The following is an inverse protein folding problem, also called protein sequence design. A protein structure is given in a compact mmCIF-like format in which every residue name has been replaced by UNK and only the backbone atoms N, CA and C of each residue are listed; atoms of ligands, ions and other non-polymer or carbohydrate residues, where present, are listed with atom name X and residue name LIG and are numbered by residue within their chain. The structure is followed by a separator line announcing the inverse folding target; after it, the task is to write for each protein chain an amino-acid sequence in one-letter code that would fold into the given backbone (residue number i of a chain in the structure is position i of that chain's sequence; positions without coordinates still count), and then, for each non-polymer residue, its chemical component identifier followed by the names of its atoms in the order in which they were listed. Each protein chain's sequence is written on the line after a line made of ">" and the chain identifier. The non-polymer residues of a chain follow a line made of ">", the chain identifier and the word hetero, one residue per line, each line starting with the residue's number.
data_IF_549756170884
#
_entry.id   IF_549756170884
#
_cell.length_a   1.000
_cell.length_b   1.000
_cell.length_c   1.000
_cell.angle_alpha   90.00
_cell.angle_beta   90.00
_cell.angle_gamma   90.00
#
_symmetry.space_group_name_H-M   'P 1'
#
loop_
_entity.id
_entity.type
_entity.pdbx_description
1 polymer ?
#
# COMPACT_ATOMS: atom_id res chain seq x y z
N UNK A 1 -9.66 -20.93 -14.04
CA UNK A 1 -11.45 -20.89 -13.11
C UNK A 1 -12.33 -19.88 -13.80
N UNK A 2 -11.52 -19.29 -15.07
CA UNK A 2 -12.22 -17.99 -15.91
C UNK A 2 -13.60 -18.63 -16.16
N UNK A 3 -14.30 -17.89 -16.03
CA UNK A 3 -16.01 -17.92 -16.58
C UNK A 3 -16.68 -18.70 -15.70
N UNK A 4 -16.43 -19.52 -15.04
CA UNK A 4 -16.78 -20.31 -14.30
C UNK A 4 -18.39 -20.46 -14.11
N UNK A 5 -18.54 -19.49 -13.25
CA UNK A 5 -20.08 -19.13 -13.06
C UNK A 5 -20.89 -17.64 -13.83
N UNK A 6 -19.92 -17.94 -14.72
CA UNK A 6 -20.35 -16.46 -15.83
C UNK A 6 -22.04 -16.80 -16.22
N UNK A 7 -22.55 -15.83 -15.73
CA UNK A 7 -24.03 -15.60 -16.38
C UNK A 7 -25.01 -16.30 -15.49
N UNK A 8 -24.90 -16.79 -14.37
CA UNK A 8 -25.08 -17.88 -13.19
C UNK A 8 -25.91 -17.03 -12.37
N UNK A 9 -26.51 -16.39 -12.36
CA UNK A 9 -27.59 -15.24 -11.53
C UNK A 9 -27.92 -15.65 -10.14
N UNK A 10 -28.46 -16.64 -9.71
CA UNK A 10 -28.64 -17.96 -8.76
C UNK A 10 -27.52 -18.08 -7.89
N UNK A 11 -26.60 -18.32 -8.65
CA UNK A 11 -25.06 -18.85 -8.23
C UNK A 11 -24.95 -18.24 -6.70
N UNK A 12 -25.55 -18.76 -5.67
CA UNK A 12 -24.82 -18.17 -4.71
C UNK A 12 -24.35 -19.08 -3.16
N UNK A 13 -23.76 -20.60 -3.83
CA UNK A 13 -23.19 -21.52 -2.67
C UNK A 13 -21.76 -21.28 -2.08
N UNK A 14 -21.77 -21.86 -0.97
CA UNK A 14 -20.96 -21.92 -0.06
C UNK A 14 -19.69 -22.35 -0.53
N UNK A 15 -18.38 -21.74 -1.70
CA UNK A 15 -17.22 -22.64 -2.07
C UNK A 15 -16.10 -22.23 -1.14
N UNK A 16 -16.28 -21.49 -0.32
CA UNK A 16 -14.96 -20.83 0.80
C UNK A 16 -13.64 -21.94 0.83
N UNK A 17 -14.50 -23.25 1.00
CA UNK A 17 -13.02 -24.48 1.19
C UNK A 17 -12.60 -25.22 0.11
N UNK A 18 -12.78 -24.29 -1.17
CA UNK A 18 -12.30 -24.75 -2.30
C UNK A 18 -10.66 -24.45 -1.98
N UNK A 19 -10.07 -25.59 -2.54
CA UNK A 19 -8.28 -25.64 -2.97
C UNK A 19 -7.91 -24.75 -4.38
N UNK A 20 -7.75 -23.28 -4.41
CA UNK A 20 -7.62 -22.58 -5.61
C UNK A 20 -6.06 -22.30 -6.08
N UNK A 21 -5.83 -22.63 -4.85
CA UNK A 21 -4.09 -22.59 -4.82
C UNK A 21 -3.46 -22.57 -6.29
N UNK A 22 -3.78 -23.54 -7.20
CA UNK A 22 -3.01 -23.75 -8.47
C UNK A 22 -3.65 -22.96 -9.48
N UNK A 23 -4.93 -22.20 -9.45
CA UNK A 23 -5.30 -21.15 -9.96
C UNK A 23 -4.59 -20.09 -10.85
N UNK A 24 -4.45 -19.94 -11.58
CA UNK A 24 -3.97 -18.74 -12.43
C UNK A 24 -4.87 -17.78 -13.14
N UNK A 25 -5.90 -18.00 -13.08
CA UNK A 25 -6.76 -17.17 -14.23
C UNK A 25 -7.88 -16.97 -13.27
N UNK A 26 -8.63 -15.85 -12.88
CA UNK A 26 -10.47 -15.94 -12.57
C UNK A 26 -11.05 -14.87 -13.49
N UNK A 27 -11.02 -14.62 -14.47
CA UNK A 27 -11.85 -13.90 -15.08
C UNK A 27 -12.62 -14.00 -14.97
N UNK A 28 -13.53 -13.31 -15.11
CA UNK A 28 -15.52 -13.74 -15.10
C UNK A 28 -15.76 -14.32 -14.10
N UNK A 29 -15.10 -14.84 -13.26
CA UNK A 29 -15.30 -16.07 -12.75
C UNK A 29 -17.20 -16.02 -11.92
N UNK A 30 -17.23 -14.93 -11.64
CA UNK A 30 -18.35 -14.53 -10.74
C UNK A 30 -18.91 -13.24 -11.72
N UNK A 31 -18.85 -13.10 -12.86
CA UNK A 31 -19.97 -11.74 -13.79
C UNK A 31 -21.44 -12.41 -13.73
N UNK A 32 -21.85 -11.29 -13.73
CA UNK A 32 -23.70 -11.28 -13.69
C UNK A 32 -24.28 -12.78 -13.37
N UNK A 33 -23.80 -12.54 -11.63
CA UNK A 33 -24.22 -13.84 -11.10
C UNK A 33 -24.39 -12.86 -9.66
N UNK A 34 -25.12 -13.42 -8.49
CA UNK A 34 -25.48 -12.90 -7.17
C UNK A 34 -24.45 -13.40 -6.28
N UNK A 35 -23.21 -13.67 -6.48
CA UNK A 35 -22.71 -14.70 -5.64
C UNK A 35 -21.95 -13.22 -4.69
N UNK A 36 -22.33 -13.74 -3.27
CA UNK A 36 -21.51 -12.86 -1.97
C UNK A 36 -21.22 -13.91 -0.86
N UNK A 37 -20.65 -15.43 -1.49
CA UNK A 37 -19.95 -15.98 -0.14
C UNK A 37 -18.84 -15.86 -0.12
N UNK A 38 -18.36 -15.72 1.77
CA UNK A 38 -16.95 -15.61 2.33
C UNK A 38 -15.59 -16.58 1.58
N UNK A 39 -15.06 -15.84 0.42
CA UNK A 39 -13.78 -16.38 -0.22
C UNK A 39 -12.32 -15.67 0.04
N UNK A 40 -12.49 -15.05 1.20
CA UNK A 40 -11.29 -14.21 2.22
C UNK A 40 -10.80 -15.56 2.03
N UNK A 41 -10.26 -16.61 2.45
CA UNK A 41 -9.77 -17.94 2.71
C UNK A 41 -9.01 -18.24 1.38
N UNK A 42 -9.10 -17.60 0.05
CA UNK A 42 -8.32 -18.40 -0.78
C UNK A 42 -6.99 -18.32 -1.08
N UNK A 43 -6.19 -18.75 -1.28
CA UNK A 43 -5.16 -18.68 -1.44
C UNK A 43 -5.20 -18.13 -3.31
N UNK A 44 -5.00 -17.19 -3.41
CA UNK A 44 -5.19 -16.55 -5.25
C UNK A 44 -3.60 -16.21 -5.06
N UNK A 45 -2.24 -16.72 -4.34
CA UNK A 45 -1.20 -16.12 -5.04
C UNK A 45 -0.45 -16.67 -6.18
N UNK A 46 -1.21 -17.39 -6.81
CA UNK A 46 -0.93 -17.69 -8.07
C UNK A 46 -1.66 -16.96 -9.38
N UNK A 47 -2.34 -16.78 -9.40
CA UNK A 47 -3.67 -15.55 -10.13
C UNK A 47 -2.77 -14.60 -10.77
N UNK A 48 -2.99 -14.52 -11.95
CA UNK A 48 -2.44 -13.34 -13.13
C UNK A 48 -3.63 -12.44 -13.19
N UNK A 49 -4.55 -12.72 -13.50
CA UNK A 49 -6.18 -11.96 -14.24
C UNK A 49 -7.04 -12.57 -13.53
N UNK A 50 -7.49 -11.27 -13.00
CA UNK A 50 -8.87 -11.04 -11.99
C UNK A 50 -9.66 -10.19 -12.96
N UNK A 51 -9.41 -10.21 -14.10
CA UNK A 51 -10.27 -9.15 -15.33
C UNK A 51 -11.88 -9.62 -15.22
N UNK A 52 -12.96 -8.60 -14.99
CA UNK A 52 -14.40 -8.98 -15.02
C UNK A 52 -14.45 -10.19 -13.44
N UNK A 53 -13.95 -9.88 -12.75
CA UNK A 53 -14.16 -11.07 -12.07
C UNK A 53 -15.69 -11.30 -11.28
N UNK A 54 -15.98 -9.99 -10.88
CA UNK A 54 -17.94 -9.88 -10.38
C UNK A 54 -17.83 -8.36 -11.12
N UNK A 55 -17.76 -8.58 -12.57
CA UNK A 55 -18.40 -7.84 -12.97
C UNK A 55 -20.28 -7.73 -13.45
N UNK A 56 -20.82 -7.03 -12.94
CA UNK A 56 -22.66 -7.18 -13.00
C UNK A 56 -22.84 -7.80 -11.60
N UNK A 57 -22.19 -7.76 -10.79
CA UNK A 57 -22.00 -8.87 -9.39
C UNK A 57 -22.94 -7.98 -8.49
N UNK A 58 -23.99 -7.59 -8.27
CA UNK A 58 -24.84 -6.28 -7.74
C UNK A 58 -24.82 -6.81 -6.08
N UNK A 59 -24.52 -8.06 -5.49
CA UNK A 59 -24.52 -8.06 -4.10
C UNK A 59 -23.34 -8.92 -3.53
N UNK A 60 -22.01 -8.88 -4.31
CA UNK A 60 -20.41 -8.95 -3.35
C UNK A 60 -20.17 -8.03 -2.78
N UNK A 61 -20.60 -8.70 -1.91
CA UNK A 61 -19.07 -7.69 -0.60
C UNK A 61 -18.68 -8.23 0.65
N UNK A 62 -17.91 -9.06 0.18
CA UNK A 62 -16.92 -10.03 1.39
C UNK A 62 -15.53 -9.41 1.26
N UNK A 63 -14.84 -9.05 2.47
CA UNK A 63 -13.74 -8.90 2.50
C UNK A 63 -12.87 -9.58 1.94
N UNK A 64 -11.87 -8.80 1.34
CA UNK A 64 -10.82 -9.53 0.23
C UNK A 64 -8.74 -9.14 0.67
N UNK A 65 -9.42 -8.76 2.11
CA UNK A 65 -7.97 -7.97 2.15
C UNK A 65 -7.17 -9.13 2.90
N UNK A 66 -6.93 -10.41 2.57
CA UNK A 66 -6.25 -11.67 2.91
C UNK A 66 -5.73 -11.74 1.48
N UNK A 67 -6.11 -11.33 0.49
CA UNK A 67 -5.66 -12.51 -0.93
C UNK A 67 -4.42 -11.49 -0.89
N UNK A 68 -3.61 -12.76 -1.45
CA UNK A 68 -2.21 -12.52 -2.12
C UNK A 68 -2.61 -12.20 -3.75
N UNK A 69 -2.38 -10.48 -3.99
CA UNK A 69 -2.24 -10.48 -5.33
C UNK A 69 -1.36 -9.97 -6.23
N UNK A 70 -0.31 -10.21 -5.36
CA UNK A 70 1.27 -9.59 -5.68
C UNK A 70 1.33 -10.06 -7.25
N UNK A 71 0.85 -10.94 -8.02
CA UNK A 71 1.07 -11.37 -9.00
C UNK A 71 0.25 -11.21 -10.36
N UNK A 72 -1.15 -10.23 -9.68
CA UNK A 72 -1.82 -10.07 -10.55
C UNK A 72 -2.17 -8.93 -11.41
N UNK A 73 -1.78 -8.75 -12.94
CA UNK A 73 -1.28 -7.84 -13.66
C UNK A 73 -2.29 -7.56 -14.47
N UNK A 74 -4.18 -7.68 -14.79
CA UNK A 74 -4.99 -7.36 -14.44
C UNK A 74 -5.70 -6.94 -14.26
N UNK A 75 -6.67 -6.57 -13.17
CA UNK A 75 -7.52 -6.01 -12.89
C UNK A 75 -8.72 -5.16 -13.44
N UNK A 76 -8.67 -4.99 -14.60
CA UNK A 76 -9.76 -4.10 -15.58
C UNK A 76 -11.49 -4.58 -15.19
N UNK A 77 -11.99 -3.93 -15.36
CA UNK A 77 -13.41 -4.14 -14.84
C UNK A 77 -13.62 -5.17 -13.64
N UNK A 78 -13.03 -5.17 -12.61
CA UNK A 78 -13.40 -6.63 -11.67
C UNK A 78 -14.62 -5.95 -11.21
N UNK A 79 -14.48 -4.96 -10.60
CA UNK A 79 -15.88 -4.66 -9.76
C UNK A 79 -16.85 -3.81 -10.84
N UNK A 80 -16.83 -4.00 -12.10
CA UNK A 80 -17.53 -3.30 -12.82
C UNK A 80 -19.15 -3.08 -12.73
N UNK A 81 -19.86 -2.14 -12.27
CA UNK A 81 -21.24 -2.03 -11.97
C UNK A 81 -21.57 -3.34 -10.55
N UNK A 82 -20.62 -3.29 -9.73
CA UNK A 82 -21.12 -3.87 -8.67
C UNK A 82 -21.08 -3.12 -7.21
N UNK A 83 -22.44 -2.54 -6.94
CA UNK A 83 -22.65 -1.13 -6.44
C UNK A 83 -22.70 -1.55 -5.14
N UNK A 84 -23.02 -3.36 -4.64
CA UNK A 84 -22.74 -3.41 -3.52
C UNK A 84 -21.32 -3.84 -3.05
N UNK A 85 -20.20 -3.59 -3.64
CA UNK A 85 -19.32 -4.17 -3.05
C UNK A 85 -18.67 -2.76 -2.10
N UNK A 86 -17.67 -2.97 -0.99
CA UNK A 86 -17.36 -2.22 -0.31
C UNK A 86 -16.39 -2.61 0.69
N UNK A 87 -16.51 -4.61 0.48
CA UNK A 87 -15.20 -4.96 0.60
C UNK A 87 -13.47 -4.20 0.93
N UNK A 88 -13.15 -5.12 2.29
CA UNK A 88 -12.02 -4.08 2.63
C UNK A 88 -10.84 -4.90 1.25
N UNK A 89 -9.65 -4.14 0.83
CA UNK A 89 -8.47 -4.23 -0.44
C UNK A 89 -7.75 -2.98 0.02
N UNK A 90 -7.86 -2.86 1.27
CA UNK A 90 -6.24 -1.78 1.20
C UNK A 90 -4.68 -2.23 1.55
N UNK A 91 -4.74 -3.51 2.12
CA UNK A 91 -3.28 -4.18 2.07
C UNK A 91 -2.98 -4.76 0.84
N UNK A 92 -3.67 -4.73 -0.59
CA UNK A 92 -3.53 -5.08 -1.52
C UNK A 92 -1.53 -4.88 -2.48
N UNK A 93 -1.25 -5.98 -2.29
CA UNK A 93 0.46 -5.47 -3.00
C UNK A 93 -0.08 -5.35 -4.69
N UNK A 94 -0.12 -4.31 -4.99
CA UNK A 94 -0.88 -3.62 -6.72
C UNK A 94 0.56 -4.01 -7.44
N UNK A 95 1.77 -4.26 -7.21
CA UNK A 95 2.70 -3.30 -7.59
C UNK A 95 3.08 -3.96 -9.27
N UNK A 96 2.45 -5.03 -9.20
CA UNK A 96 2.61 -6.17 -10.78
C UNK A 96 1.28 -5.39 -11.45
N UNK A 97 -0.01 -4.59 -11.23
CA UNK A 97 -0.67 -4.83 -12.10
C UNK A 97 -0.70 -3.68 -13.08
N UNK A 98 -0.39 -4.14 -14.28
CA UNK A 98 -0.95 -2.72 -15.52
C UNK A 98 -1.99 -2.28 -16.57
N UNK A 99 -2.92 -2.93 -16.01
CA UNK A 99 -4.44 -2.01 -16.14
C UNK A 99 -5.59 -2.54 -15.23
N UNK A 100 -5.96 -0.98 -15.10
CA UNK A 100 -7.06 -0.99 -14.17
C UNK A 100 -8.59 -0.44 -14.65
N UNK A 101 -8.65 -0.36 -15.65
CA UNK A 101 -9.70 0.34 -16.58
C UNK A 101 -10.68 -0.22 -16.05
N UNK A 102 -11.66 0.53 -16.19
CA UNK A 102 -13.25 0.51 -15.36
C UNK A 102 -13.46 -0.14 -13.85
N UNK A 103 -12.29 -0.57 -13.53
CA UNK A 103 -12.33 -0.90 -12.08
C UNK A 103 -13.76 -1.18 -10.99
N UNK A 104 -13.35 0.22 -10.87
CA UNK A 104 -14.86 0.76 -10.00
C UNK A 104 -15.86 1.34 -10.80
N UNK A 105 -15.83 1.37 -11.90
CA UNK A 105 -17.09 2.47 -12.55
C UNK A 105 -18.46 1.55 -12.20
N UNK A 106 -19.16 2.24 -12.22
CA UNK A 106 -20.14 2.07 -11.79
C UNK A 106 -21.74 2.36 -12.44
N UNK A 107 -21.46 2.94 -13.77
CA UNK A 107 -22.54 2.93 -14.94
C UNK A 107 -23.13 3.86 -14.78
N UNK A 108 -22.91 5.23 -13.88
CA UNK A 108 -24.65 5.80 -12.95
C UNK A 108 -25.72 4.90 -12.12
N UNK A 109 -25.00 3.72 -11.80
CA UNK A 109 -25.64 3.28 -10.55
C UNK A 109 -25.12 4.01 -8.99
N UNK A 110 -26.14 3.56 -7.91
CA UNK A 110 -26.16 3.78 -6.96
C UNK A 110 -24.58 2.74 -6.41
N UNK A 111 -23.77 3.59 -5.51
CA UNK A 111 -22.49 2.58 -5.23
C UNK A 111 -22.72 3.17 -3.58
N UNK A 112 -21.93 1.94 -2.74
CA UNK A 112 -20.71 2.12 -1.45
C UNK A 112 -19.84 2.04 -1.27
N UNK A 113 -18.55 2.19 -2.97
CA UNK A 113 -17.40 2.12 -2.72
C UNK A 113 -16.63 2.98 -2.18
N UNK A 114 -16.15 3.52 -0.66
CA UNK A 114 -15.51 3.97 0.18
C UNK A 114 -13.99 3.37 0.84
N UNK A 115 -13.49 2.66 0.24
CA UNK A 115 -12.46 2.01 0.60
C UNK A 115 -10.88 2.63 0.68
N UNK A 116 -10.42 2.79 1.57
CA UNK A 116 -8.64 3.59 1.49
C UNK A 116 -8.08 2.57 0.17
N UNK A 117 -7.62 2.78 -0.43
CA UNK A 117 -6.41 2.53 -1.47
C UNK A 117 -5.12 3.21 -1.95
N UNK A 118 -5.48 4.26 -0.77
CA UNK A 118 -3.92 5.29 -1.00
C UNK A 118 -2.42 4.53 -1.38
N UNK A 119 -2.52 3.58 -0.24
CA UNK A 119 -1.36 2.94 -0.12
C UNK A 119 -0.94 1.65 -1.63
N UNK A 120 -2.40 1.97 -2.87
CA UNK A 120 -2.06 0.84 -3.62
C UNK A 120 -0.51 1.26 -4.37
N UNK A 121 0.62 0.26 -5.28
CA UNK A 121 1.69 0.57 -6.13
C UNK A 121 0.92 0.96 -7.10
N UNK A 122 0.94 2.10 -7.89
CA UNK A 122 0.42 2.05 -9.22
C UNK A 122 1.40 2.81 -10.02
N UNK A 123 2.56 2.21 -9.67
CA UNK A 123 3.79 2.65 -10.85
C UNK A 123 3.89 1.45 -12.21
N UNK A 124 3.54 0.97 -11.98
CA UNK A 124 3.36 -0.14 -13.31
C UNK A 124 2.42 -0.28 -13.91
N UNK A 125 1.09 0.69 -13.54
CA UNK A 125 -0.32 0.51 -14.50
C UNK A 125 -0.18 1.94 -15.14
N UNK A 126 -0.94 1.48 -16.67
CA UNK A 126 -0.24 2.01 -18.00
C UNK A 126 -1.64 2.56 -18.62
N UNK A 127 -2.92 1.89 -17.72
CA UNK A 127 -4.33 2.26 -18.03
C UNK A 127 -4.87 2.53 -16.91
N UNK A 128 -6.13 3.25 -16.88
CA UNK A 128 -7.50 3.33 -15.93
C UNK A 128 -7.94 4.34 -16.43
N UNK A 129 -8.64 4.36 -18.06
CA UNK A 129 -9.46 4.58 -18.45
C UNK A 129 -10.92 4.21 -17.42
N UNK A 130 -11.66 5.35 -17.04
CA UNK A 130 -13.06 5.44 -16.40
C UNK A 130 -12.90 4.72 -14.67
N UNK A 131 -12.08 4.65 -14.58
CA UNK A 131 -11.53 4.16 -13.49
C UNK A 131 -12.60 4.13 -12.25
N UNK A 132 -12.69 5.00 -11.83
CA UNK A 132 -13.77 5.71 -11.02
C UNK A 132 -15.48 6.16 -11.32
N UNK A 133 -15.55 5.82 -13.10
CA UNK A 133 -16.46 7.06 -13.65
C UNK A 133 -18.06 6.34 -12.95
N UNK A 134 -18.75 7.40 -12.46
CA UNK A 134 -20.02 7.75 -11.51
C UNK A 134 -19.91 6.98 -10.11
N UNK A 135 -18.54 6.91 -9.54
CA UNK A 135 -18.70 6.40 -8.26
C UNK A 135 -19.03 7.39 -7.10
N UNK A 136 -20.49 7.46 -6.72
CA UNK A 136 -20.98 8.44 -6.23
C UNK A 136 -20.56 8.63 -4.88
N UNK A 137 -20.35 7.80 -3.94
CA UNK A 137 -19.37 8.17 -2.34
C UNK A 137 -17.88 7.99 -2.25
N UNK A 138 -17.13 7.50 -3.61
CA UNK A 138 -15.65 7.58 -3.46
C UNK A 138 -15.09 8.98 -3.06
N UNK A 139 -15.01 8.96 -1.69
CA UNK A 139 -13.91 10.31 -1.10
C UNK A 139 -12.50 9.81 -0.69
N UNK A 140 -11.58 8.99 -0.90
CA UNK A 140 -10.54 8.66 -1.34
C UNK A 140 -9.26 9.92 -1.43
N UNK A 141 -8.31 10.24 -0.46
CA UNK A 141 -6.99 10.91 -0.83
C UNK A 141 -6.09 9.96 -1.57
N UNK A 142 -6.19 9.86 -3.15
CA UNK A 142 -4.98 9.86 -4.23
C UNK A 142 -4.23 10.04 -4.43
N UNK A 143 -3.41 11.24 -4.21
CA UNK A 143 -2.47 12.03 -4.61
C UNK A 143 -1.29 11.80 -3.97
N UNK A 144 -0.97 10.27 -3.38
CA UNK A 144 0.12 9.40 -3.31
C UNK A 144 0.28 8.30 -4.71
N UNK A 145 -0.82 8.42 -5.22
CA UNK A 145 -0.29 7.27 -6.40
C UNK A 145 0.63 7.57 -7.09
N UNK A 146 1.34 6.93 -7.68
CA UNK A 146 3.16 7.25 -8.48
C UNK A 146 2.18 6.19 -9.44
N UNK A 147 2.33 7.50 -10.89
CA UNK A 147 1.52 6.90 -12.10
C UNK A 147 2.49 7.61 -13.14
N UNK A 148 3.50 7.16 -13.30
CA UNK A 148 4.83 7.61 -14.66
C UNK A 148 4.60 7.47 -15.55
N UNK A 149 3.62 6.19 -15.45
CA UNK A 149 3.53 6.28 -17.27
C UNK A 149 1.91 6.73 -17.98
N UNK A 150 1.49 7.24 -17.03
CA UNK A 150 0.10 8.18 -18.01
C UNK A 150 0.10 9.18 -17.83
N UNK A 151 1.18 9.58 -18.93
CA UNK A 151 1.32 11.31 -18.92
C UNK A 151 -0.02 12.49 -18.92
N UNK A 152 -1.35 12.28 -18.57
CA UNK A 152 -2.18 12.76 -18.48
C UNK A 152 -3.50 12.30 -18.02
N UNK A 153 -4.66 13.07 -17.38
CA UNK A 153 -5.81 12.12 -16.55
C UNK A 153 -6.41 11.54 -17.84
N UNK A 154 -6.40 9.67 -17.38
CA UNK A 154 -7.08 9.22 -18.39
C UNK A 154 -8.61 9.56 -18.96
N UNK A 155 -9.23 8.90 -19.74
CA UNK A 155 -10.67 9.55 -19.98
C UNK A 155 -11.44 9.09 -19.13
N UNK A 156 -12.57 10.05 -18.76
CA UNK A 156 -13.43 9.66 -17.95
C UNK A 156 -13.22 9.10 -16.23
N UNK A 157 -11.39 9.29 -16.28
CA UNK A 157 -11.24 8.33 -15.19
C UNK A 157 -11.93 8.61 -13.61
N UNK A 158 -12.69 9.80 -13.54
CA UNK A 158 -13.64 10.70 -12.36
C UNK A 158 -14.89 10.98 -12.76
N UNK A 159 -15.13 10.88 -14.24
CA UNK A 159 -16.32 11.71 -14.61
C UNK A 159 -17.51 11.17 -13.88
N UNK A 160 -18.49 12.16 -13.16
CA UNK A 160 -19.36 12.42 -12.69
C UNK A 160 -19.58 11.15 -11.32
N UNK A 161 -18.28 10.75 -10.91
CA UNK A 161 -17.79 10.63 -9.52
C UNK A 161 -18.19 11.55 -8.20
N UNK A 162 -18.07 11.25 -7.12
CA UNK A 162 -18.38 12.66 -6.26
C UNK A 162 -17.57 13.61 -6.37
N UNK A 163 -19.00 14.72 -6.18
CA UNK A 163 -18.45 16.00 -6.41
C UNK A 163 -17.50 16.60 -5.77
N UNK A 164 -16.92 16.38 -4.71
CA UNK A 164 -16.37 16.84 -3.83
C UNK A 164 -14.86 16.19 -4.36
N UNK A 165 -14.98 15.00 -4.30
CA UNK A 165 -13.57 14.03 -4.18
C UNK A 165 -13.38 14.79 -5.54
N UNK A 166 -13.90 14.94 -6.44
CA UNK A 166 -13.47 14.81 -8.48
C UNK A 166 -13.14 16.60 -8.68
N UNK A 167 -13.22 17.27 -7.74
CA UNK A 167 -13.22 18.73 -7.99
C UNK A 167 -12.63 19.38 -6.62
N UNK A 168 -11.29 18.29 -5.95
CA UNK A 168 -10.56 18.47 -4.94
C UNK A 168 -9.63 18.45 -5.56
N UNK A 169 -8.22 18.87 -6.19
CA UNK A 169 -7.02 18.42 -6.92
C UNK A 169 -5.99 18.24 -6.09
N UNK A 170 -6.07 18.50 -4.55
CA UNK A 170 -5.14 17.84 -3.54
C UNK A 170 -5.16 16.60 -3.01
N UNK A 171 -6.42 15.43 -3.55
CA UNK A 171 -6.81 14.73 -3.51
C UNK A 171 -6.23 13.40 -5.09
N UNK A 172 -6.16 14.30 -6.04
CA UNK A 172 -6.19 13.54 -7.08
C UNK A 172 -4.34 13.37 -7.49
N UNK A 173 -4.41 12.02 -8.22
CA UNK A 173 -2.72 11.77 -8.59
C UNK A 173 -2.25 12.95 -9.55
N UNK A 174 -0.95 12.91 -9.25
CA UNK A 174 0.08 13.69 -10.28
C UNK A 174 0.02 12.88 -11.46
N UNK A 175 -0.02 12.91 -12.64
CA UNK A 175 -0.04 12.50 -13.72
C UNK A 175 1.17 12.46 -14.80
N UNK A 176 1.54 11.59 -15.10
CA UNK A 176 3.08 11.29 -15.24
C UNK A 176 3.80 11.59 -14.64
N UNK A 177 3.89 11.61 -13.46
CA UNK A 177 4.76 11.62 -12.04
C UNK A 177 4.33 10.94 -10.77
N UNK A 178 5.07 10.40 -10.28
CA UNK A 178 5.12 10.13 -8.93
C UNK A 178 5.50 11.06 -7.94
N UNK A 179 4.50 11.31 -6.89
CA UNK A 179 4.80 12.47 -6.09
C UNK A 179 6.26 12.99 -5.44
N UNK A 180 6.79 14.13 -5.47
CA UNK A 180 7.77 14.03 -5.04
C UNK A 180 8.12 14.24 -3.24
N UNK A 181 6.74 14.05 -2.45
CA UNK A 181 6.76 14.13 -1.40
C UNK A 181 6.31 12.44 -0.92
N UNK A 182 7.30 11.45 -1.01
CA UNK A 182 7.74 10.29 -0.20
C UNK A 182 8.26 10.59 0.77
N UNK A 183 6.71 10.68 2.10
CA UNK A 183 7.74 10.63 3.81
C UNK A 183 8.11 9.70 4.04
N UNK A 184 9.10 10.17 4.95
CA UNK A 184 9.79 9.22 5.52
C UNK A 184 9.80 9.41 7.21
N UNK A 185 9.62 8.81 8.13
CA UNK A 185 9.50 8.82 9.29
C UNK A 185 10.52 7.57 9.59
N UNK A 186 11.11 8.74 10.93
CA UNK A 186 12.45 7.50 12.18
C UNK A 186 11.83 7.70 12.79
N UNK A 187 11.83 6.67 13.47
CA UNK A 187 11.52 6.79 14.72
C UNK A 187 12.56 5.79 16.21
N UNK A 188 12.70 5.62 16.95
CA UNK A 188 13.61 4.83 17.77
C UNK A 188 12.27 3.87 18.63
N UNK A 189 13.11 3.01 19.37
CA UNK A 189 11.71 1.94 20.09
C UNK A 189 12.21 2.59 21.61
N UNK A 190 13.24 3.22 21.98
CA UNK A 190 12.93 4.21 23.03
C UNK A 190 11.96 5.76 23.06
N UNK A 191 10.97 5.51 23.90
CA UNK A 191 10.21 6.46 23.81
C UNK A 191 10.29 7.95 23.52
N UNK A 192 11.31 8.28 25.25
CA UNK A 192 11.90 9.69 25.16
C UNK A 192 12.96 10.03 24.00
N UNK A 193 13.53 9.37 23.61
CA UNK A 193 14.68 9.17 22.45
C UNK A 193 15.88 9.94 23.57
N UNK A 194 15.88 9.46 24.66
CA UNK A 194 16.99 9.35 25.70
C UNK A 194 17.97 8.34 26.05
N UNK A 195 18.69 7.98 25.42
CA UNK A 195 19.41 6.42 24.94
C UNK A 195 20.08 6.72 26.15
N UNK A 196 20.14 5.50 27.08
CA UNK A 196 21.43 5.36 28.46
C UNK A 196 22.38 4.33 27.90
N UNK A 197 22.38 3.18 27.61
CA UNK A 197 22.90 2.15 26.98
C UNK A 197 22.74 0.96 26.50
N UNK A 198 23.61 0.41 25.39
CA UNK A 198 22.64 -0.49 25.18
C UNK A 198 22.18 -0.93 23.69
N UNK A 199 21.04 -1.68 23.41
CA UNK A 199 20.83 -1.81 21.81
C UNK A 199 19.71 -0.83 21.46
N UNK A 200 19.48 -0.04 20.94
CA UNK A 200 17.90 0.86 20.16
C UNK A 200 18.31 -0.15 18.55
N UNK A 201 16.50 -0.05 18.33
CA UNK A 201 15.97 -0.03 17.13
C UNK A 201 15.74 1.10 16.73
N UNK A 202 16.10 1.57 15.65
CA UNK A 202 16.03 2.67 14.48
C UNK A 202 14.93 2.24 13.85
N UNK A 203 13.68 2.55 13.33
CA UNK A 203 12.86 2.25 12.66
C UNK A 203 12.83 3.11 11.35
N UNK A 204 12.99 2.69 10.30
CA UNK A 204 12.57 3.98 8.76
C UNK A 204 11.19 3.58 8.07
N UNK A 205 10.35 4.19 8.19
CA UNK A 205 9.29 4.35 7.41
C UNK A 205 8.75 5.01 6.78
N UNK A 206 8.74 4.47 5.15
CA UNK A 206 8.99 5.51 3.91
C UNK A 206 6.92 5.04 3.33
N UNK A 207 6.37 5.88 2.54
CA UNK A 207 5.13 5.60 2.07
C UNK A 207 5.37 5.34 1.07
N UNK A 208 6.14 4.61 0.48
CA UNK A 208 6.71 3.74 -0.61
C UNK A 208 7.53 2.70 -0.67
N UNK A 209 7.13 1.62 -1.31
CA UNK A 209 8.13 0.44 -1.46
C UNK A 209 9.65 0.84 -1.76
N UNK A 210 10.61 0.21 -0.75
CA UNK A 210 12.12 0.35 -1.52
C UNK A 210 12.69 -0.41 -2.34
N UNK A 211 13.44 -0.15 -3.80
CA UNK A 211 13.97 -0.83 -4.63
C UNK A 211 15.16 -1.68 -3.96
N UNK A 212 15.55 -0.76 -2.72
CA UNK A 212 16.69 -1.80 -2.35
C UNK A 212 17.25 -1.43 -1.03
N UNK A 213 17.91 -1.99 0.06
CA UNK A 213 18.20 -1.26 1.21
C UNK A 213 18.27 -0.62 1.39
N UNK A 214 17.44 0.62 2.44
CA UNK A 214 17.47 1.72 2.63
C UNK A 214 19.33 1.91 3.52
N UNK A 215 19.67 2.99 3.43
CA UNK A 215 21.16 3.45 4.14
C UNK A 215 20.91 4.10 5.12
N UNK A 216 21.08 3.89 6.44
CA UNK A 216 21.04 5.02 7.87
C UNK A 216 22.36 5.31 7.87
N UNK A 217 22.68 6.69 8.54
CA UNK A 217 23.61 7.35 9.19
C UNK A 217 23.20 8.11 10.93
N UNK A 218 24.06 7.82 11.36
CA UNK A 218 23.85 8.71 13.03
C UNK A 218 25.20 9.23 13.02
N UNK A 219 24.79 10.49 12.99
CA UNK A 219 25.75 12.01 12.84
C UNK A 219 27.08 11.63 13.84
N UNK A 220 28.35 11.59 12.89
CA UNK A 220 30.14 11.05 13.85
C UNK A 220 29.88 9.14 14.29
N UNK A 221 29.35 8.72 14.14
CA UNK A 221 28.88 7.50 14.64
C UNK A 221 28.73 6.86 13.56
N UNK A 222 27.67 6.42 12.73
CA UNK A 222 27.48 5.55 11.70
C UNK A 222 27.24 5.98 10.62
N UNK A 223 27.61 6.07 9.42
CA UNK A 223 27.85 6.11 8.40
C UNK A 223 27.38 5.15 6.97
N UNK A 224 25.67 5.53 5.99
CA UNK A 224 25.44 4.64 5.50
C UNK A 224 25.28 3.58 5.40
N UNK A 225 25.20 2.65 6.48
CA UNK A 225 24.72 1.56 6.97
C UNK A 225 24.06 1.14 6.40
N UNK A 226 23.59 -0.10 6.09
CA UNK A 226 21.67 -0.81 4.87
C UNK A 226 21.31 -1.05 6.68
N UNK A 227 20.02 -1.11 5.97
CA UNK A 227 18.90 -1.50 7.24
C UNK A 227 18.27 -2.91 6.47
N UNK A 228 17.69 -3.53 7.24
CA UNK A 228 17.12 -4.80 7.31
C UNK A 228 15.90 -4.31 7.27
N UNK A 229 14.99 -5.20 5.94
CA UNK A 229 13.31 -4.93 5.74
C UNK A 229 12.99 -5.94 6.95
N UNK A 230 12.05 -4.87 7.67
CA UNK A 230 10.94 -5.66 8.73
C UNK A 230 10.14 -6.42 7.90
N UNK A 231 8.77 -5.75 8.28
CA UNK A 231 7.30 -6.86 8.24
C UNK A 231 7.04 -6.34 6.25
N UNK A 232 7.38 -4.89 5.67
CA UNK A 232 6.89 -4.61 4.18
C UNK A 232 8.10 -4.18 3.95
N UNK A 233 8.28 -4.22 2.47
CA UNK A 233 9.04 -3.31 1.79
C UNK A 233 9.17 -1.86 1.68
N UNK A 234 8.10 -1.21 2.53
CA UNK A 234 8.03 0.08 3.22
C UNK A 234 8.55 0.19 4.92
N UNK A 235 9.10 -0.61 5.01
CA UNK A 235 9.37 -0.75 6.51
C UNK A 235 10.52 -1.41 7.19
N UNK A 236 11.69 -0.66 7.36
CA UNK A 236 13.18 -1.07 7.61
C UNK A 236 13.74 -0.90 9.02
N UNK A 237 14.61 -1.24 9.62
CA UNK A 237 15.16 -1.49 10.67
C UNK A 237 16.72 -1.58 10.72
N UNK A 238 17.03 -0.97 12.00
CA UNK A 238 18.41 -1.04 12.05
C UNK A 238 19.02 -1.27 13.69
N UNK A 239 19.51 -2.37 13.94
CA UNK A 239 20.00 -2.58 15.54
C UNK A 239 20.90 -1.56 15.96
N UNK A 240 20.68 -0.62 16.39
CA UNK A 240 22.06 0.37 16.28
C UNK A 240 22.36 -0.56 18.08
N UNK A 241 23.53 -0.56 18.25
CA UNK A 241 24.25 -0.94 19.74
C UNK A 241 25.41 0.55 19.82
N UNK A 242 25.04 1.25 20.98
CA UNK A 242 25.25 2.57 21.74
C UNK A 242 26.94 2.02 21.56
N UNK A 243 27.94 3.30 21.40
CA UNK A 243 28.91 2.96 21.97
C UNK A 243 29.42 3.63 22.94
N UNK A 244 30.24 2.71 23.73
CA UNK A 244 30.67 3.44 25.83
C UNK A 244 31.16 4.86 25.48
N UNK A 245 31.98 5.14 24.05
CA UNK A 245 32.81 6.44 24.21
C UNK A 245 31.88 7.56 23.63
N UNK A 246 30.89 7.66 23.76
CA UNK A 246 30.42 8.85 23.57
C UNK A 246 29.40 9.36 24.77
N UNK A 247 29.97 10.81 24.58
CA UNK A 247 29.73 11.33 25.95
C UNK A 247 28.37 11.44 26.06
N UNK A 248 28.14 11.76 28.06
CA UNK A 248 27.06 12.40 27.77
C UNK A 248 26.45 13.43 27.44
N UNK A 249 24.88 13.76 27.20
CA UNK A 249 24.45 14.87 26.65
C UNK A 249 24.61 15.20 25.27
N UNK A 250 25.36 14.30 24.33
CA UNK A 250 25.98 14.39 23.25
C UNK A 250 24.40 14.41 22.35
N UNK A 251 24.15 15.06 21.34
CA UNK A 251 22.46 15.12 20.53
C UNK A 251 23.00 14.65 19.29
N UNK A 252 22.72 13.25 18.68
CA UNK A 252 22.34 12.72 17.76
C UNK A 252 21.40 12.51 16.39
N UNK A 253 21.96 13.16 15.09
CA UNK A 253 20.66 13.29 14.27
C UNK A 253 21.36 12.05 13.38
N UNK A 254 19.68 10.86 13.57
CA UNK A 254 19.57 9.97 12.80
C UNK A 254 18.85 10.53 11.00
N UNK A 255 19.71 10.04 10.08
CA UNK A 255 19.39 10.52 8.74
C UNK A 255 19.21 9.00 8.28
N UNK A 256 18.64 9.30 7.10
CA UNK A 256 17.96 7.67 6.09
C UNK A 256 18.30 8.08 4.75
N UNK A 257 18.80 6.92 3.70
CA UNK A 257 18.84 7.52 2.39
C UNK A 257 18.39 6.56 2.06
N UNK A 258 17.55 6.11 0.77
CA UNK A 258 16.68 5.27 -0.06
C UNK A 258 16.38 5.22 -1.12
N UNK A 259 16.32 4.67 -2.47
CA UNK A 259 15.58 4.67 -3.51
C UNK A 259 14.79 3.82 -3.84
N UNK A 260 13.28 4.09 -3.95
CA UNK A 260 12.16 3.41 -4.44
C UNK A 260 12.32 2.75 -5.35
N UNK A 261 11.37 2.11 -5.66
CA UNK A 261 10.97 1.47 -6.99
C UNK A 261 11.27 1.73 -8.04
N UNK A 262 10.94 3.02 -8.08
CA UNK A 262 10.73 4.11 -9.45
C UNK A 262 12.33 5.17 -9.46
N UNK A 263 13.04 4.60 -8.95
CA UNK A 263 14.31 5.39 -8.93
C UNK A 263 14.36 6.82 -8.18
N UNK A 264 13.18 6.50 -7.39
CA UNK A 264 13.56 8.25 -6.82
C UNK A 264 14.47 8.48 -5.38
N UNK A 265 15.23 9.12 -5.28
CA UNK A 265 16.14 9.59 -3.82
C UNK A 265 15.31 9.99 -3.17
N UNK A 266 15.26 9.60 -1.99
CA UNK A 266 14.75 9.85 -0.35
C UNK A 266 16.01 10.06 0.39
N UNK A 267 16.11 11.40 0.57
CA UNK A 267 17.18 11.94 1.61
C UNK A 267 16.40 12.83 2.52
N UNK A 268 16.37 12.81 3.67
CA UNK A 268 17.16 13.76 4.50
C UNK A 268 15.42 14.58 5.38
N UNK A 269 14.24 14.38 4.68
CA UNK A 269 13.34 15.07 5.19
C UNK A 269 12.34 14.92 6.48
N UNK A 270 13.37 13.17 6.94
CA UNK A 270 13.13 12.72 8.23
C UNK A 270 14.52 12.59 9.33
N UNK A 271 14.40 13.55 10.40
CA UNK A 271 15.81 13.51 11.36
C UNK A 271 14.85 13.02 12.77
N UNK A 272 15.19 11.92 13.21
CA UNK A 272 15.25 11.67 14.69
C UNK A 272 16.84 11.90 15.55
N UNK A 273 16.35 13.09 16.70
CA UNK A 273 17.42 13.77 17.11
C UNK A 273 17.19 12.83 18.62
N UNK A 274 18.74 12.42 18.87
CA UNK A 274 18.65 10.72 20.09
C UNK A 274 19.48 11.95 20.85
N UNK A 275 19.10 11.60 22.56
CA UNK A 275 20.31 12.20 23.57
C UNK A 275 21.13 11.03 24.40
N UNK A 276 22.27 11.00 24.33
CA UNK A 276 22.80 10.66 25.22
C UNK A 276 22.82 10.49 27.00
N UNK A 277 22.14 10.11 27.64
CA UNK A 277 21.51 10.09 28.62
C UNK A 277 23.25 10.07 29.55
N UNK A 278 23.54 11.04 30.76
CA UNK A 278 24.16 10.65 31.64
C UNK A 278 24.33 9.48 32.56
N UNK A 279 25.33 8.71 32.48
CA UNK A 279 25.73 7.50 33.22
C UNK A 279 25.88 7.55 34.41
N UNK A 280 24.57 8.01 35.54
CA UNK A 280 24.78 8.05 36.81
C UNK A 280 25.87 6.26 37.41
N UNK A 281 26.80 6.94 37.55
CA UNK A 281 27.24 5.62 38.66
C UNK A 281 26.92 6.22 40.21
N UNK A 282 25.96 5.22 40.37
CA UNK A 282 25.82 5.39 42.05
C UNK A 282 27.05 4.69 42.40
N UNK A 283 28.26 5.81 43.23
CA UNK A 283 29.43 5.63 43.51
C UNK A 283 28.62 4.07 45.08
N UNK A 284 28.82 3.66 44.97
CA UNK A 284 28.71 2.45 46.38
C UNK A 284 29.60 2.63 47.35
N UNK A 285 29.13 3.92 48.00
CA UNK A 285 30.34 4.36 49.41
C UNK A 285 29.84 3.03 50.41
N UNK A 286 30.60 2.40 50.13
CA UNK A 286 30.29 1.16 50.85
C UNK A 286 30.91 1.66 52.54
N UNK A 287 30.27 1.49 53.83
CA UNK A 287 30.11 1.24 54.98
C UNK A 287 29.79 0.25 55.17
#
# INVERSE_FOLDING_TARGET
>A
MSDMFYGKQRFNVNIGSWDVSNVTNMRGMFAFSEFNQNIGSWDVSNVTNMREMFYFNDNFNQDLNSWDVSKVTDMSRMFYVAPGFNGNISSWDTSSVTTMNYMFNMGGNPDVFNQDISNWDTSSVTDMEAMFFSTSVFNQDLSGWCVPNIGSEPSSFKANANATWRNDASKQPQWGNCPSNATLVITSDDSDNIITTGQVTLTATFSQNMAASPKISISGVVTNVSMTQSTTAAVWTYYWQVPSNISSGTTLNVTATATDTNSRSYSGNASLTLTISPTFYLASNGV
#
